data_IF_118184140926
#
_entry.id   IF_118184140926
#
_cell.length_a   1.000
_cell.length_b   1.000
_cell.length_c   1.000
_cell.angle_alpha   90.00
_cell.angle_beta   90.00
_cell.angle_gamma   90.00
#
_symmetry.space_group_name_H-M   'P 1'
#
loop_
_entity.id
_entity.type
_entity.pdbx_description
1 polymer ?
#
# COMPACT_ATOMS: atom_id res chain seq x y z
N UNK A 1 -19.43 0.08 0.94
CA UNK A 1 -18.38 0.17 0.66
C UNK A 1 -17.79 2.18 0.49
N UNK A 2 -16.38 2.32 1.26
CA UNK A 2 -15.74 3.49 0.91
C UNK A 2 -15.09 3.84 0.42
N UNK A 3 -14.09 4.73 -0.33
CA UNK A 3 -13.49 5.23 -1.33
C UNK A 3 -12.72 6.68 -1.00
N UNK A 4 -11.22 6.28 -0.43
CA UNK A 4 -9.99 7.36 -0.39
C UNK A 4 -9.47 7.62 -1.88
N UNK A 5 -9.55 8.99 -2.43
CA UNK A 5 -8.58 9.31 -3.08
C UNK A 5 -8.12 10.70 -3.24
N UNK A 6 -7.81 11.11 -2.19
CA UNK A 6 -7.24 12.26 -2.09
C UNK A 6 -5.54 11.90 -0.82
N UNK A 7 -5.28 10.65 -1.17
CA UNK A 7 -4.11 10.44 0.15
C UNK A 7 -2.94 10.59 -0.35
N UNK A 8 -2.71 11.75 0.68
CA UNK A 8 -1.08 12.56 0.68
C UNK A 8 0.09 12.02 0.76
N UNK A 9 0.49 12.37 -0.50
CA UNK A 9 1.90 11.26 -0.87
C UNK A 9 3.42 12.10 -0.18
N UNK A 10 4.14 11.39 0.49
CA UNK A 10 5.04 12.23 0.65
C UNK A 10 6.51 10.84 0.49
N UNK A 11 7.15 11.25 -0.49
CA UNK A 11 8.29 10.66 -0.77
C UNK A 11 9.26 11.48 -0.08
N UNK A 12 11.20 10.83 0.96
CA UNK A 12 11.51 11.27 1.52
C UNK A 12 13.06 9.97 0.56
N UNK A 13 14.33 10.91 0.54
CA UNK A 13 15.10 10.11 0.31
C UNK A 13 15.48 8.72 1.31
N UNK A 14 15.64 8.80 2.17
CA UNK A 14 15.44 7.59 3.32
C UNK A 14 14.66 6.99 3.18
N UNK A 15 13.68 6.95 3.17
CA UNK A 15 12.45 5.91 2.91
C UNK A 15 13.19 4.91 1.83
N UNK A 16 13.66 5.28 0.56
CA UNK A 16 13.57 4.94 -0.52
C UNK A 16 15.55 4.10 -0.06
N UNK A 17 16.45 4.88 0.89
CA UNK A 17 17.59 4.31 0.93
C UNK A 17 17.72 2.88 2.38
N UNK A 18 16.64 3.59 3.00
CA UNK A 18 16.26 2.38 3.78
C UNK A 18 15.76 0.83 3.73
N UNK A 19 14.51 0.91 2.40
CA UNK A 19 13.88 -0.16 1.79
C UNK A 19 14.81 -0.65 0.76
N UNK A 20 15.80 -0.12 0.01
CA UNK A 20 16.73 -0.63 -0.63
C UNK A 20 18.23 -1.03 0.14
N UNK A 21 18.11 -1.13 1.35
CA UNK A 21 19.33 -1.44 1.80
C UNK A 21 20.72 -1.48 1.30
N UNK A 22 20.60 -0.26 0.53
CA UNK A 22 21.99 0.13 0.36
C UNK A 22 22.75 0.50 1.15
N UNK A 23 24.17 -0.12 0.62
CA UNK A 23 25.03 0.63 2.33
C UNK A 23 25.87 1.32 1.93
N UNK A 24 26.06 1.54 0.10
CA UNK A 24 26.66 3.16 -0.20
C UNK A 24 25.97 3.62 -1.13
N UNK A 25 25.48 4.66 -0.67
CA UNK A 25 24.57 5.41 -1.55
C UNK A 25 25.51 6.76 -1.52
N UNK A 26 25.70 6.52 -2.87
CA UNK A 26 27.13 7.81 -3.72
C UNK A 26 25.90 8.81 -4.23
N UNK A 27 26.12 10.00 -4.85
CA UNK A 27 25.91 10.75 -5.45
C UNK A 27 25.26 10.72 -6.45
N UNK A 28 25.50 10.20 -7.09
CA UNK A 28 25.21 9.35 -8.70
C UNK A 28 23.91 8.56 -8.13
N UNK A 29 24.05 7.58 -7.30
CA UNK A 29 22.21 7.31 -6.85
C UNK A 29 21.37 8.30 -6.03
N UNK A 30 21.81 9.42 -5.61
CA UNK A 30 20.89 10.14 -4.77
C UNK A 30 20.19 11.03 -6.04
N UNK A 31 20.90 11.26 -6.99
CA UNK A 31 20.86 12.14 -7.85
C UNK A 31 19.26 11.35 -8.89
N UNK A 32 19.83 9.96 -9.32
CA UNK A 32 18.07 9.43 -9.70
C UNK A 32 17.56 9.05 -9.00
N UNK A 33 17.18 9.06 -7.40
CA UNK A 33 16.67 9.11 -6.75
C UNK A 33 15.19 10.23 -6.51
N UNK A 34 15.91 11.33 -6.49
CA UNK A 34 15.88 13.05 -7.13
C UNK A 34 14.87 13.20 -8.61
N UNK A 35 14.99 12.85 -9.52
CA UNK A 35 15.34 12.82 -10.42
C UNK A 35 13.41 12.12 -10.66
N UNK A 36 13.70 10.70 -9.90
CA UNK A 36 12.45 10.22 -9.95
C UNK A 36 11.45 10.90 -9.28
N UNK A 37 11.96 11.12 -7.63
CA UNK A 37 10.68 12.19 -6.92
C UNK A 37 10.16 13.38 -7.78
N UNK A 38 11.42 14.54 -8.58
CA UNK A 38 10.65 15.23 -9.13
C UNK A 38 9.50 14.90 -10.86
N UNK A 39 9.19 13.80 -11.19
CA UNK A 39 8.57 12.90 -11.63
C UNK A 39 7.42 12.22 -11.06
N UNK A 40 7.68 11.95 -10.09
CA UNK A 40 6.45 11.27 -9.43
C UNK A 40 5.89 12.38 -8.31
N UNK A 41 6.41 12.91 -7.57
CA UNK A 41 5.67 13.47 -6.72
C UNK A 41 4.57 14.43 -7.05
N UNK A 42 4.03 14.89 -8.46
CA UNK A 42 3.41 15.68 -8.83
C UNK A 42 2.15 14.94 -9.44
N UNK A 43 2.26 13.68 -9.83
CA UNK A 43 1.22 12.90 -10.64
C UNK A 43 0.95 11.80 -9.55
N UNK A 44 1.36 11.44 -8.36
CA UNK A 44 1.23 10.67 -7.66
C UNK A 44 0.44 10.56 -7.30
N UNK A 45 -1.19 9.58 -7.29
CA UNK A 45 -2.33 9.51 -6.70
C UNK A 45 -2.90 8.29 -5.94
N UNK A 46 -2.01 7.94 -4.96
CA UNK A 46 -2.72 6.84 -4.61
C UNK A 46 -3.97 6.92 -4.06
N UNK A 47 -4.38 5.34 -4.06
CA UNK A 47 -6.36 5.36 -3.82
C UNK A 47 -6.17 4.20 -2.90
N UNK A 48 -7.37 3.96 -1.90
CA UNK A 48 -7.86 3.28 -0.97
C UNK A 48 -9.17 2.63 -1.23
N UNK A 49 -9.91 1.49 -0.89
CA UNK A 49 -10.95 1.46 -1.02
C UNK A 49 -11.25 0.38 0.41
N UNK A 50 -12.07 0.20 1.25
CA UNK A 50 -12.45 -0.49 1.62
C UNK A 50 -13.83 -0.47 2.18
N UNK A 51 -14.30 -1.75 3.10
CA UNK A 51 -15.59 -2.24 3.49
C UNK A 51 -16.18 -2.43 4.59
N UNK A 52 -16.67 -2.21 5.64
CA UNK A 52 -16.98 -2.48 6.81
C UNK A 52 -18.04 -4.37 6.67
N UNK A 53 -17.47 -5.01 7.08
CA UNK A 53 -17.95 -6.52 6.62
C UNK A 53 -17.74 -6.63 8.20
N UNK A 54 -19.52 -7.94 8.73
CA UNK A 54 -19.48 -8.71 9.33
C UNK A 54 -18.47 -9.90 9.18
N UNK A 55 -18.09 -10.56 10.40
CA UNK A 55 -18.08 -12.08 10.83
C UNK A 55 -18.67 -12.81 11.15
N UNK A 56 -19.01 -13.92 10.43
CA UNK A 56 -20.45 -14.65 10.53
C UNK A 56 -19.86 -16.24 10.48
N UNK A 57 -20.74 -17.27 10.53
CA UNK A 57 -21.01 -18.51 10.20
C UNK A 57 -19.47 -19.16 10.52
N UNK A 58 -18.63 -19.36 11.81
CA UNK A 58 -17.36 -19.55 11.94
C UNK A 58 -17.98 -21.29 11.99
N UNK A 59 -17.06 -21.93 11.37
CA UNK A 59 -17.42 -23.34 12.07
C UNK A 59 -16.14 -24.39 11.38
N UNK A 60 -15.22 -24.71 12.57
CA UNK A 60 -14.48 -25.68 12.10
C UNK A 60 -13.02 -24.80 11.67
N UNK A 61 -12.82 -25.17 10.23
CA UNK A 61 -11.78 -24.04 9.90
C UNK A 61 -12.12 -23.34 8.79
N UNK A 62 -13.20 -23.03 8.28
CA UNK A 62 -14.19 -22.23 8.05
C UNK A 62 -14.75 -20.34 8.69
N UNK A 63 -15.38 -19.57 7.36
CA UNK A 63 -16.22 -18.21 8.56
C UNK A 63 -16.72 -17.40 7.58
N UNK A 64 -17.27 -16.84 7.45
CA UNK A 64 -17.84 -15.96 6.31
C UNK A 64 -17.46 -14.57 6.14
N UNK A 65 -17.08 -13.51 5.59
CA UNK A 65 -16.77 -12.36 5.77
C UNK A 65 -17.78 -11.30 4.68
N UNK A 66 -18.55 -10.42 5.42
CA UNK A 66 -19.49 -10.12 4.06
C UNK A 66 -20.73 -11.09 3.33
N UNK A 67 -20.82 -11.85 3.72
CA UNK A 67 -21.78 -13.21 3.07
C UNK A 67 -20.46 -14.16 2.23
N UNK A 68 -18.96 -13.83 2.00
CA UNK A 68 -18.27 -14.76 1.26
C UNK A 68 -17.59 -15.77 2.32
N UNK A 69 -17.49 -17.28 1.87
CA UNK A 69 -16.71 -17.84 2.79
C UNK A 69 -15.60 -18.09 2.35
N UNK A 70 -14.87 -18.06 3.66
CA UNK A 70 -13.41 -18.36 3.83
C UNK A 70 -13.22 -19.72 4.54
N UNK A 71 -11.90 -20.64 3.88
CA UNK A 71 -12.02 -22.20 4.58
C UNK A 71 -10.38 -21.57 4.47
N UNK A 72 -9.93 -21.45 5.94
CA UNK A 72 -8.78 -20.95 6.94
C UNK A 72 -8.41 -21.09 7.74
N UNK A 73 -7.94 -22.33 8.16
CA UNK A 73 -7.72 -22.10 9.95
C UNK A 73 -7.33 -20.92 10.43
N UNK A 74 -6.18 -20.26 10.07
CA UNK A 74 -5.25 -18.91 10.54
C UNK A 74 -6.18 -17.81 10.48
N UNK A 75 -7.20 -17.63 9.29
CA UNK A 75 -8.16 -16.43 9.66
C UNK A 75 -9.43 -17.04 10.87
N UNK A 76 -9.80 -17.90 10.44
CA UNK A 76 -10.83 -18.97 11.77
C UNK A 76 -10.46 -18.46 12.99
N UNK A 77 -9.16 -18.80 13.60
CA UNK A 77 -8.39 -18.52 14.51
C UNK A 77 -8.31 -16.64 15.05
N UNK A 78 -7.53 -16.45 14.01
CA UNK A 78 -7.54 -14.55 14.08
C UNK A 78 -9.08 -13.88 14.09
N UNK A 79 -10.01 -14.40 13.93
CA UNK A 79 -11.53 -13.99 14.23
C UNK A 79 -11.64 -14.17 14.95
N UNK A 80 -11.43 -15.29 15.86
CA UNK A 80 -12.33 -15.81 17.03
C UNK A 80 -13.30 -15.20 18.09
N UNK A 81 -12.61 -13.91 18.08
CA UNK A 81 -13.26 -13.04 18.78
C UNK A 81 -13.55 -11.74 18.30
N UNK A 82 -13.73 -11.52 16.77
CA UNK A 82 -13.45 -10.62 16.05
C UNK A 82 -15.14 -10.73 15.12
N UNK A 83 -15.88 -9.84 15.40
CA UNK A 83 -17.05 -9.47 15.04
C UNK A 83 -17.28 -8.82 13.58
N UNK A 84 -16.30 -7.73 13.82
CA UNK A 84 -16.50 -6.54 12.74
C UNK A 84 -14.53 -6.49 11.71
N UNK A 85 -14.70 -6.80 10.20
CA UNK A 85 -13.53 -6.51 9.89
C UNK A 85 -13.75 -5.52 8.69
N UNK A 86 -12.35 -5.38 8.13
CA UNK A 86 -12.29 -3.96 7.01
C UNK A 86 -11.43 -4.42 5.86
N UNK A 87 -11.78 -5.32 4.70
CA UNK A 87 -11.99 -5.76 3.63
C UNK A 87 -11.40 -4.54 2.89
N UNK A 88 -9.84 -4.34 2.55
CA UNK A 88 -9.51 -3.21 1.58
C UNK A 88 -8.52 -3.83 0.45
N UNK A 89 -8.49 -2.64 -0.61
CA UNK A 89 -7.79 -2.63 -1.64
C UNK A 89 -7.00 -1.49 -1.37
N UNK A 90 -5.49 -1.34 -1.68
CA UNK A 90 -4.94 -0.27 -2.14
C UNK A 90 -4.04 0.04 -2.77
N UNK A 91 -3.53 1.13 -3.38
CA UNK A 91 -2.89 1.50 -4.82
C UNK A 91 -2.24 2.16 -4.67
N UNK A 92 -0.62 1.95 -5.03
CA UNK A 92 0.06 3.55 -5.34
C UNK A 92 -0.51 4.22 -6.65
N UNK A 93 -1.63 4.09 -7.63
CA UNK A 93 -2.13 4.87 -8.76
C UNK A 93 -1.35 4.63 -10.09
N UNK A 94 -2.40 4.29 -10.52
CA UNK A 94 -1.93 3.69 -12.24
C UNK A 94 -0.97 5.02 -13.11
N UNK A 95 -0.94 6.25 -12.05
CA UNK A 95 -0.08 7.36 -12.94
C UNK A 95 1.24 7.64 -12.93
N UNK A 96 1.76 6.79 -11.91
CA UNK A 96 3.45 5.98 -11.83
C UNK A 96 3.88 5.32 -12.83
N UNK A 97 3.04 4.17 -13.12
CA UNK A 97 2.99 3.20 -13.78
C UNK A 97 3.07 3.53 -15.27
N UNK A 98 2.47 5.02 -15.61
CA UNK A 98 2.52 5.74 -17.16
C UNK A 98 3.88 6.13 -17.21
N UNK A 99 4.82 6.09 -16.18
CA UNK A 99 5.78 6.92 -16.20
C UNK A 99 6.94 5.46 -17.23
N UNK A 100 7.59 5.69 -18.67
CA UNK A 100 8.63 5.17 -19.37
C UNK A 100 10.09 5.43 -18.75
N UNK A 101 10.63 4.76 -18.78
CA UNK A 101 11.72 4.57 -18.38
C UNK A 101 13.10 3.43 -19.45
N UNK A 102 13.77 4.18 -20.31
CA UNK A 102 14.21 3.19 -21.31
C UNK A 102 14.76 2.39 -20.60
N UNK A 103 14.78 0.75 -21.31
CA UNK A 103 15.10 -0.26 -20.71
C UNK A 103 17.15 -0.25 -20.45
N UNK A 104 17.41 0.31 -21.02
CA UNK A 104 18.92 0.34 -20.80
C UNK A 104 19.45 1.01 -19.08
N UNK A 105 18.22 1.69 -18.81
CA UNK A 105 18.45 2.47 -17.33
C UNK A 105 17.67 1.38 -16.23
N UNK A 106 18.21 0.50 -16.03
CA UNK A 106 17.87 -0.67 -15.43
C UNK A 106 17.87 -0.47 -13.34
N UNK A 107 18.54 0.19 -13.37
CA UNK A 107 18.74 0.88 -11.92
C UNK A 107 17.85 1.70 -11.76
N UNK A 108 17.62 2.48 -12.69
CA UNK A 108 16.04 3.72 -12.19
C UNK A 108 14.88 3.02 -12.86
N UNK A 109 14.65 2.05 -13.10
CA UNK A 109 13.13 1.40 -13.15
C UNK A 109 13.23 0.62 -11.67
N UNK A 110 14.14 0.49 -11.19
CA UNK A 110 14.34 -0.50 -9.83
C UNK A 110 14.07 0.25 -9.27
N UNK A 111 14.12 1.90 -8.82
CA UNK A 111 13.92 3.23 -8.04
C UNK A 111 12.38 3.37 -7.98
N UNK A 112 12.18 3.10 -9.50
CA UNK A 112 10.80 3.73 -9.52
C UNK A 112 9.88 2.52 -9.12
N UNK A 113 10.27 1.29 -9.26
CA UNK A 113 8.95 0.24 -8.67
C UNK A 113 9.82 0.14 -7.19
N UNK A 114 10.66 0.55 -6.76
CA UNK A 114 10.47 0.96 -5.06
C UNK A 114 9.51 2.04 -4.42
N UNK A 115 9.57 3.06 -5.63
CA UNK A 115 9.12 4.31 -4.53
C UNK A 115 7.59 3.68 -4.85
N UNK A 116 7.22 2.92 -5.91
CA UNK A 116 5.88 2.73 -6.39
C UNK A 116 5.15 1.68 -4.98
N UNK A 117 6.21 0.95 -4.49
CA UNK A 117 6.06 0.02 -3.33
C UNK A 117 6.01 1.02 -1.80
N UNK A 118 6.97 1.91 -1.83
CA UNK A 118 6.90 2.94 -0.76
C UNK A 118 5.35 3.71 -0.51
N UNK A 119 5.26 4.26 -1.71
CA UNK A 119 3.85 4.85 -2.05
C UNK A 119 2.49 3.97 -1.82
N UNK A 120 2.37 3.26 -2.10
CA UNK A 120 1.39 2.27 -1.73
C UNK A 120 1.27 1.72 0.09
N UNK A 121 2.86 1.54 0.47
CA UNK A 121 2.59 1.42 1.72
C UNK A 121 2.30 2.47 2.74
N UNK A 122 2.96 3.80 1.93
CA UNK A 122 2.15 4.81 3.16
C UNK A 122 0.60 5.21 2.80
N UNK A 123 0.03 4.94 1.19
CA UNK A 123 -1.54 4.70 1.58
C UNK A 123 -1.95 3.93 2.57
N UNK A 124 -1.50 2.47 2.26
CA UNK A 124 -1.93 1.65 3.29
C UNK A 124 -1.62 2.19 4.76
N UNK A 125 -0.81 2.53 5.41
CA UNK A 125 -1.21 3.39 6.89
C UNK A 125 -1.48 4.16 6.85
N UNK A 126 -1.90 5.14 5.55
CA UNK A 126 -2.80 6.19 5.83
C UNK A 126 -4.39 5.59 6.03
N UNK A 127 -4.89 4.85 5.23
CA UNK A 127 -5.72 3.85 5.07
C UNK A 127 -6.41 3.30 6.94
N UNK A 128 -5.39 2.39 7.32
CA UNK A 128 -5.19 1.77 8.81
C UNK A 128 -5.40 3.17 9.59
N UNK A 129 -4.84 4.16 9.65
CA UNK A 129 -5.24 5.03 10.37
C UNK A 129 -6.47 6.07 10.40
N UNK A 130 -6.97 6.60 8.88
CA UNK A 130 -8.05 6.49 9.34
C UNK A 130 -9.35 5.82 9.61
N UNK A 131 -9.10 4.16 9.12
CA UNK A 131 -10.13 3.61 9.96
C UNK A 131 -10.32 3.61 10.83
N UNK A 132 -9.18 3.61 11.63
CA UNK A 132 -8.86 3.52 13.27
C UNK A 132 -9.63 4.72 13.83
N UNK A 133 -9.18 6.21 13.64
CA UNK A 133 -9.95 7.27 13.68
C UNK A 133 -11.74 7.46 13.27
N UNK A 134 -12.11 7.01 12.03
CA UNK A 134 -13.37 6.88 12.08
C UNK A 134 -14.36 5.79 12.28
N UNK A 135 -13.92 4.66 12.31
CA UNK A 135 -14.58 3.33 12.68
C UNK A 135 -13.87 2.31 13.67
N UNK A 136 -13.04 2.52 14.27
CA UNK A 136 -12.52 1.46 15.44
C UNK A 136 -13.49 2.31 16.62
N UNK A 137 -14.08 2.17 17.43
CA UNK A 137 -14.68 1.80 18.55
C UNK A 137 -14.00 0.71 19.21
#
# INVERSE_FOLDING_TARGET
MEVIDNIPVKLELDDVVKKTRLRNVNEDVKEIIHELFDTVRPIAKPKAVFEISCVDNKQGDSLDIGGIRFTSHVLRVNSDKVERVFPYIVTCGREIDEIKIPQSQLLKQYFLDQIKEITVRSALSYLHDYIRANHAC
#
